data_IF_027419672165
#
_entry.id   IF_027419672165
#
_cell.length_a   1.000
_cell.length_b   1.000
_cell.length_c   1.000
_cell.angle_alpha   90.00
_cell.angle_beta   90.00
_cell.angle_gamma   90.00
#
_symmetry.space_group_name_H-M   'P 1'
#
loop_
_entity.id
_entity.type
_entity.pdbx_description
1 polymer ?
#
# COMPACT_ATOMS: atom_id res chain seq x y z
N UNK A 1 -44.59 17.11 -30.03
CA UNK A 1 -45.57 17.99 -31.94
C UNK A 1 -44.52 19.32 -31.59
N UNK A 2 -45.24 20.11 -32.42
CA UNK A 2 -45.28 21.74 -32.22
C UNK A 2 -43.68 22.11 -32.50
N UNK A 3 -43.74 22.42 -34.21
CA UNK A 3 -42.37 23.37 -34.37
C UNK A 3 -43.62 24.80 -34.21
N UNK A 4 -42.58 25.75 -34.20
CA UNK A 4 -43.24 27.15 -34.43
C UNK A 4 -42.02 28.00 -34.74
N UNK A 5 -41.71 28.80 -36.19
CA UNK A 5 -40.32 29.94 -35.85
C UNK A 5 -40.92 30.86 -35.91
N UNK A 6 -40.32 31.87 -35.48
CA UNK A 6 -40.38 33.55 -35.39
C UNK A 6 -39.48 34.09 -35.81
N UNK A 7 -39.31 35.05 -37.14
CA UNK A 7 -38.32 35.63 -37.63
C UNK A 7 -38.72 36.85 -37.70
N UNK A 8 -37.78 38.08 -37.71
CA UNK A 8 -38.65 39.38 -37.52
C UNK A 8 -36.84 40.02 -36.68
N UNK A 9 -35.75 40.88 -37.15
CA UNK A 9 -35.68 41.28 -38.36
C UNK A 9 -35.41 43.22 -37.66
N UNK A 10 -34.32 43.69 -38.20
CA UNK A 10 -33.70 45.32 -38.09
C UNK A 10 -32.93 44.99 -36.98
N UNK A 11 -32.00 45.79 -36.98
CA UNK A 11 -31.50 46.52 -38.20
C UNK A 11 -30.08 47.00 -37.45
N UNK A 12 -28.98 47.70 -38.12
CA UNK A 12 -27.54 48.25 -37.72
C UNK A 12 -26.74 47.80 -37.17
N UNK A 13 -25.11 47.25 -37.15
CA UNK A 13 -24.20 48.73 -38.26
C UNK A 13 -23.25 47.65 -39.61
N UNK A 14 -23.43 48.22 -40.43
CA UNK A 14 -22.25 48.76 -41.36
C UNK A 14 -21.22 47.58 -41.01
N UNK A 15 -21.23 46.80 -42.67
CA UNK A 15 -19.66 46.75 -43.52
C UNK A 15 -18.09 47.23 -42.43
N UNK A 16 -16.80 47.12 -42.22
CA UNK A 16 -16.57 45.89 -43.30
C UNK A 16 -15.55 46.42 -43.98
N UNK A 17 -14.51 45.57 -43.70
CA UNK A 17 -13.04 45.48 -44.18
C UNK A 17 -11.92 44.80 -43.79
N UNK A 18 -11.23 44.52 -44.56
CA UNK A 18 -9.88 43.22 -45.15
C UNK A 18 -8.96 43.35 -44.32
N UNK A 19 -8.37 42.28 -43.74
CA UNK A 19 -6.61 42.62 -43.15
C UNK A 19 -5.47 42.54 -43.30
N UNK A 20 -5.13 43.47 -43.10
CA UNK A 20 -3.17 44.23 -43.55
C UNK A 20 -2.79 43.36 -42.22
N UNK A 21 -1.95 42.55 -42.88
CA UNK A 21 -0.67 42.08 -42.41
C UNK A 21 0.35 43.07 -42.14
N UNK A 22 1.17 42.94 -40.72
CA UNK A 22 2.05 43.51 -40.39
C UNK A 22 3.25 42.40 -39.50
N UNK A 23 4.39 41.54 -39.94
CA UNK A 23 4.84 41.15 -38.89
C UNK A 23 5.96 42.03 -38.32
N UNK A 24 6.06 41.77 -36.75
CA UNK A 24 6.98 42.21 -36.13
C UNK A 24 7.45 41.14 -35.15
N UNK A 25 8.83 40.92 -35.28
CA UNK A 25 9.54 39.97 -34.21
C UNK A 25 9.56 39.85 -33.44
N UNK A 26 9.36 39.58 -32.24
CA UNK A 26 9.83 39.84 -30.43
C UNK A 26 11.17 38.13 -30.37
N UNK A 27 12.13 38.51 -30.39
CA UNK A 27 12.99 37.46 -29.85
C UNK A 27 12.79 37.16 -28.23
N UNK A 28 12.65 35.61 -28.29
CA UNK A 28 12.58 35.52 -26.84
C UNK A 28 14.34 35.42 -25.93
N UNK A 29 14.31 36.43 -25.18
CA UNK A 29 15.36 36.57 -24.21
C UNK A 29 15.89 35.40 -23.56
N UNK A 30 17.40 35.77 -23.98
CA UNK A 30 18.26 34.65 -23.22
C UNK A 30 18.20 34.48 -21.99
N UNK A 31 17.88 33.15 -21.28
CA UNK A 31 18.54 32.49 -19.84
C UNK A 31 19.65 32.91 -19.40
N UNK A 32 20.59 33.64 -18.63
CA UNK A 32 21.69 33.61 -17.83
C UNK A 32 22.33 32.03 -17.66
N UNK A 33 23.76 32.01 -18.19
CA UNK A 33 24.46 31.44 -17.71
C UNK A 33 24.65 31.17 -15.72
N UNK A 34 24.14 30.27 -15.43
CA UNK A 34 25.18 30.41 -14.66
C UNK A 34 26.06 29.42 -13.68
N UNK A 35 27.21 30.40 -13.45
CA UNK A 35 28.68 29.87 -13.15
C UNK A 35 28.52 28.92 -12.17
N UNK A 36 28.82 27.76 -12.02
CA UNK A 36 28.99 26.99 -11.38
C UNK A 36 30.52 27.24 -10.69
N UNK A 37 30.37 27.60 -9.19
CA UNK A 37 31.90 27.61 -8.79
C UNK A 37 31.34 27.54 -7.06
N UNK A 38 31.91 26.72 -7.00
CA UNK A 38 32.08 25.63 -5.39
C UNK A 38 33.11 25.03 -4.94
N UNK A 39 34.29 25.40 -4.44
CA UNK A 39 35.68 24.90 -4.12
C UNK A 39 35.07 24.11 -3.48
N UNK A 40 35.89 23.05 -3.70
CA UNK A 40 36.49 21.66 -2.66
C UNK A 40 37.54 21.64 -1.33
N UNK A 41 36.90 22.70 -0.49
CA UNK A 41 37.91 22.53 0.85
C UNK A 41 37.98 21.44 1.45
N UNK A 42 39.03 20.31 1.55
CA UNK A 42 39.61 19.51 2.52
C UNK A 42 40.51 20.12 3.22
N UNK A 43 40.89 20.13 4.43
CA UNK A 43 41.35 19.18 4.90
C UNK A 43 40.27 18.93 6.64
N UNK A 44 41.03 18.21 7.75
CA UNK A 44 42.24 17.03 7.64
C UNK A 44 42.21 15.71 8.77
N UNK A 45 42.98 15.35 8.33
CA UNK A 45 43.23 14.04 8.89
C UNK A 45 42.45 13.89 10.38
N UNK A 46 42.64 12.41 11.44
CA UNK A 46 43.32 11.80 12.32
C UNK A 46 43.13 10.12 12.18
N UNK A 47 44.19 9.73 11.74
CA UNK A 47 43.94 7.99 12.17
C UNK A 47 45.34 7.97 13.04
N UNK A 48 44.94 6.60 13.76
CA UNK A 48 45.19 5.35 13.92
C UNK A 48 44.72 3.58 14.32
N UNK A 49 44.98 2.79 13.57
CA UNK A 49 45.36 1.98 14.29
C UNK A 49 44.06 0.98 15.09
N UNK A 50 43.86 -0.34 14.98
CA UNK A 50 44.33 -1.78 15.24
C UNK A 50 44.71 -1.56 16.65
N UNK A 51 44.25 -2.35 17.43
CA UNK A 51 44.57 -4.14 17.25
C UNK A 51 43.27 -4.90 18.51
N UNK A 52 43.43 -6.36 18.06
CA UNK A 52 43.08 -7.12 19.58
C UNK A 52 44.11 -7.20 20.39
N UNK A 53 43.36 -7.59 21.88
CA UNK A 53 44.05 -8.20 22.62
C UNK A 53 43.49 -8.25 24.11
N UNK A 54 42.83 -9.24 24.41
CA UNK A 54 43.42 -9.13 26.51
C UNK A 54 44.46 -9.37 26.20
N UNK A 55 45.05 -9.25 27.64
CA UNK A 55 44.35 -9.43 29.13
C UNK A 55 44.40 -8.73 30.14
N UNK A 56 43.84 -9.77 31.69
CA UNK A 56 44.33 -9.15 33.18
C UNK A 56 44.88 -8.47 33.90
N UNK A 57 44.02 -8.09 35.21
CA UNK A 57 44.40 -8.24 36.43
C UNK A 57 44.43 -6.64 37.41
N UNK A 58 44.09 -7.33 38.39
CA UNK A 58 44.60 -6.34 39.77
C UNK A 58 43.90 -5.24 40.26
N UNK A 59 43.23 -5.49 41.03
CA UNK A 59 43.11 -5.49 43.02
C UNK A 59 42.94 -4.18 42.87
N UNK A 60 41.98 -3.68 44.00
CA UNK A 60 42.25 -3.10 45.02
C UNK A 60 41.28 -3.34 46.10
N UNK A 61 40.96 -4.42 47.74
CA UNK A 61 41.01 -5.01 48.76
C UNK A 61 39.90 -4.10 49.65
N UNK A 62 38.89 -4.57 50.03
CA UNK A 62 39.24 -4.51 51.72
C UNK A 62 37.97 -4.44 52.93
N UNK A 63 38.20 -5.41 54.02
CA UNK A 63 37.19 -5.09 55.02
C UNK A 63 35.70 -5.72 54.71
N UNK A 64 35.33 -6.81 55.66
CA UNK A 64 35.93 -7.44 56.67
C UNK A 64 34.94 -8.02 58.16
N UNK A 65 35.36 -9.24 58.63
CA UNK A 65 34.98 -9.64 59.51
C UNK A 65 33.20 -9.92 60.12
N UNK A 66 32.73 -11.28 60.53
CA UNK A 66 33.55 -12.34 61.23
C UNK A 66 32.20 -12.97 61.75
N UNK A 67 32.04 -14.09 62.37
CA UNK A 67 33.14 -15.58 62.36
C UNK A 67 32.13 -16.74 62.92
N UNK A 68 32.78 -18.15 63.12
CA UNK A 68 33.54 -18.58 64.13
C UNK A 68 33.77 -19.88 63.71
N UNK A 69 34.67 -20.68 64.14
CA UNK A 69 35.13 -22.24 64.12
C UNK A 69 34.51 -22.91 65.65
N UNK A 70 34.63 -24.51 64.91
CA UNK A 70 35.35 -25.24 65.72
C UNK A 70 34.89 -26.68 65.68
N UNK A 71 35.70 -27.73 65.59
CA UNK A 71 35.35 -28.81 65.39
C UNK A 71 36.40 -29.94 64.96
N UNK A 72 38.10 -29.39 65.36
CA UNK A 72 39.12 -30.87 64.76
C UNK A 72 39.05 -31.80 65.68
N UNK A 73 39.43 -33.18 65.11
CA UNK A 73 39.17 -34.19 65.95
C UNK A 73 40.59 -34.20 66.29
N UNK A 74 40.65 -34.77 67.44
CA UNK A 74 42.10 -35.44 68.16
C UNK A 74 41.81 -37.09 69.09
N UNK A 75 42.68 -37.98 68.42
CA UNK A 75 43.20 -38.95 69.21
C UNK A 75 43.76 -38.83 69.81
N UNK A 76 44.23 -39.44 71.21
CA UNK A 76 45.40 -39.66 71.89
C UNK A 76 45.00 -41.49 72.62
N UNK A 77 45.92 -42.17 72.64
CA UNK A 77 46.33 -43.56 73.20
C UNK A 77 47.23 -43.25 74.18
N UNK A 78 46.45 -43.91 75.43
CA UNK A 78 47.90 -44.97 76.24
C UNK A 78 47.24 -45.93 77.20
N UNK A 79 48.14 -46.73 76.37
CA UNK A 79 48.38 -48.14 77.02
C UNK A 79 49.16 -48.14 78.23
N UNK A 80 48.77 -48.92 79.09
CA UNK A 80 49.67 -49.51 79.75
C UNK A 80 49.10 -51.08 80.81
N UNK A 81 49.61 -52.10 80.05
CA UNK A 81 50.29 -53.26 80.57
C UNK A 81 49.56 -53.92 82.04
N UNK A 82 49.16 -54.62 82.11
CA UNK A 82 49.88 -56.12 83.08
C UNK A 82 50.48 -56.22 84.25
N UNK A 83 50.41 -57.45 85.14
CA UNK A 83 49.90 -59.05 84.77
C UNK A 83 49.54 -59.82 86.03
N UNK A 84 48.50 -60.92 85.67
CA UNK A 84 48.24 -62.11 86.35
C UNK A 84 49.33 -62.21 87.76
N UNK A 85 48.82 -63.11 88.76
CA UNK A 85 48.90 -64.39 89.03
C UNK A 85 47.65 -64.91 90.57
N UNK A 86 47.00 -65.72 90.02
CA UNK A 86 47.11 -67.45 90.89
C UNK A 86 47.31 -66.91 92.30
N UNK A 87 46.88 -67.50 93.72
CA UNK A 87 46.14 -68.54 93.74
C UNK A 87 45.74 -69.32 95.11
N UNK A 88 44.07 -69.55 95.43
CA UNK A 88 43.64 -70.12 95.91
C UNK A 88 42.35 -70.54 96.15
N UNK A 89 42.28 -71.50 96.13
CA UNK A 89 40.40 -72.01 96.03
C UNK A 89 39.81 -72.24 97.51
N UNK A 90 38.22 -70.77 97.52
CA UNK A 90 37.35 -71.66 99.34
C UNK A 90 36.20 -71.86 97.73
N UNK A 91 35.20 -72.57 98.46
CA UNK A 91 34.46 -73.29 97.88
C UNK A 91 32.95 -72.30 98.61
N UNK A 92 32.13 -71.60 97.44
CA UNK A 92 31.41 -70.26 97.73
C UNK A 92 30.03 -70.73 96.85
N UNK A 93 29.57 -71.72 96.55
CA UNK A 93 28.51 -72.40 95.88
C UNK A 93 27.12 -71.78 96.14
N UNK A 94 27.13 -70.94 97.30
CA UNK A 94 25.41 -70.58 97.80
C UNK A 94 25.72 -69.23 97.73
N UNK A 95 26.88 -68.77 97.84
CA UNK A 95 27.25 -67.05 97.12
C UNK A 95 26.95 -66.71 95.70
N UNK A 96 27.06 -67.65 94.80
CA UNK A 96 27.54 -67.65 93.65
C UNK A 96 26.19 -67.99 92.87
N UNK A 97 25.34 -68.94 93.61
CA UNK A 97 23.79 -68.68 93.53
C UNK A 97 22.87 -67.83 93.48
N UNK A 98 23.09 -66.94 94.78
CA UNK A 98 22.47 -65.77 95.11
C UNK A 98 22.56 -64.78 93.85
N UNK A 99 23.76 -64.48 93.80
CA UNK A 99 24.44 -63.29 92.17
C UNK A 99 24.15 -63.78 91.18
N UNK A 100 23.83 -65.27 90.98
CA UNK A 100 23.45 -65.39 89.74
C UNK A 100 21.80 -65.32 88.98
N UNK A 101 21.54 -65.48 90.99
CA UNK A 101 19.19 -65.27 90.71
C UNK A 101 19.60 -63.71 89.95
N UNK A 102 20.03 -62.90 90.84
CA UNK A 102 20.41 -61.08 90.73
C UNK A 102 20.73 -61.20 89.38
N UNK A 103 21.39 -61.22 88.89
CA UNK A 103 22.15 -61.15 87.42
C UNK A 103 21.34 -61.96 86.51
N UNK A 104 20.43 -63.10 86.86
CA UNK A 104 19.56 -63.08 85.68
C UNK A 104 17.90 -62.33 85.73
N UNK A 105 17.59 -62.06 87.02
CA UNK A 105 16.80 -60.32 87.19
C UNK A 105 16.97 -59.31 86.73
N UNK A 106 18.39 -59.24 86.27
CA UNK A 106 18.84 -57.74 86.10
C UNK A 106 18.48 -58.11 84.61
N UNK A 107 19.23 -59.07 84.04
CA UNK A 107 19.19 -59.52 82.22
C UNK A 107 17.61 -59.74 81.93
N UNK A 108 16.72 -60.35 82.56
CA UNK A 108 15.18 -60.12 82.71
C UNK A 108 14.67 -58.30 82.57
N UNK A 109 15.37 -57.48 83.56
CA UNK A 109 14.32 -56.91 83.14
C UNK A 109 15.34 -56.16 81.82
N UNK A 110 16.41 -56.05 81.36
CA UNK A 110 17.27 -55.41 80.18
C UNK A 110 16.41 -56.62 78.69
N UNK A 111 16.24 -57.66 79.50
CA UNK A 111 15.56 -57.90 78.08
C UNK A 111 14.11 -57.76 77.58
N UNK A 112 12.93 -57.35 78.57
CA UNK A 112 11.81 -57.22 78.39
C UNK A 112 12.33 -55.73 78.31
N UNK A 113 12.77 -54.62 78.02
CA UNK A 113 13.10 -53.63 77.68
C UNK A 113 13.63 -53.65 76.17
N UNK A 114 13.88 -54.75 75.82
CA UNK A 114 14.52 -55.34 74.23
C UNK A 114 13.54 -55.42 73.42
N UNK A 115 12.67 -56.23 73.71
CA UNK A 115 11.79 -56.59 73.53
C UNK A 115 10.66 -55.93 73.18
N UNK A 116 10.20 -54.81 74.09
CA UNK A 116 9.44 -54.12 73.88
C UNK A 116 9.96 -52.95 73.07
N UNK A 117 11.60 -52.74 72.66
CA UNK A 117 11.91 -52.13 71.98
C UNK A 117 11.48 -52.51 70.57
N UNK A 118 11.92 -53.92 70.22
CA UNK A 118 11.31 -54.60 69.23
C UNK A 118 9.71 -54.89 68.84
N UNK A 119 9.10 -53.86 69.73
CA UNK A 119 7.50 -54.06 69.72
C UNK A 119 6.63 -54.87 69.74
N UNK A 120 7.41 -56.09 70.71
CA UNK A 120 6.84 -57.34 70.68
C UNK A 120 5.14 -57.64 72.02
N UNK A 121 5.49 -56.47 72.71
CA UNK A 121 4.79 -56.28 74.15
C UNK A 121 4.24 -55.14 74.41
N UNK A 122 2.89 -54.85 74.98
CA UNK A 122 2.31 -53.46 75.22
C UNK A 122 3.17 -53.31 76.70
N UNK A 123 2.71 -51.77 76.50
CA UNK A 123 3.68 -50.87 77.07
C UNK A 123 3.13 -51.28 79.00
N UNK A 124 1.94 -51.59 79.03
CA UNK A 124 1.13 -51.58 80.61
C UNK A 124 2.11 -52.68 80.74
N UNK A 125 2.10 -54.10 80.23
CA UNK A 125 2.66 -55.45 80.59
C UNK A 125 4.30 -55.71 80.72
N UNK A 126 5.06 -54.44 79.86
CA UNK A 126 6.23 -54.16 80.36
C UNK A 126 6.53 -53.55 81.30
N UNK A 127 5.73 -52.69 81.81
CA UNK A 127 6.07 -51.86 83.03
C UNK A 127 5.44 -52.39 84.58
N UNK A 128 4.82 -53.60 84.04
CA UNK A 128 4.25 -54.55 85.22
C UNK A 128 5.58 -55.67 85.51
N UNK A 129 6.14 -56.40 83.91
CA UNK A 129 7.09 -57.37 84.85
C UNK A 129 8.16 -56.75 84.82
N UNK A 130 8.51 -55.31 84.38
CA UNK A 130 9.85 -54.56 85.06
C UNK A 130 10.08 -54.45 86.45
N UNK A 131 8.49 -54.20 86.80
CA UNK A 131 8.07 -53.86 88.80
C UNK A 131 8.46 -55.30 89.29
N UNK A 132 7.67 -56.44 88.56
CA UNK A 132 7.69 -57.72 89.41
C UNK A 132 9.51 -58.14 89.61
N UNK A 133 10.48 -57.99 88.58
CA UNK A 133 11.54 -58.21 88.89
C UNK A 133 12.37 -57.17 89.28
N UNK A 134 11.96 -55.93 89.47
CA UNK A 134 12.45 -55.34 90.16
C UNK A 134 12.50 -55.55 92.05
N UNK A 135 10.93 -55.54 91.86
CA UNK A 135 10.46 -56.33 93.45
C UNK A 135 11.49 -57.47 94.24
N UNK A 136 11.27 -58.49 93.00
CA UNK A 136 12.42 -60.17 92.81
C UNK A 136 14.17 -59.19 93.80
N UNK A 137 14.49 -57.94 92.77
CA UNK A 137 16.10 -57.79 93.54
C UNK A 137 15.65 -57.20 94.26
N UNK A 138 14.71 -56.40 95.13
CA UNK A 138 14.50 -55.92 96.00
C UNK A 138 14.78 -56.59 97.03
N UNK A 139 13.42 -57.68 97.37
CA UNK A 139 13.79 -58.87 98.14
C UNK A 139 14.70 -59.43 98.54
N UNK A 140 15.73 -59.65 97.43
CA UNK A 140 17.28 -60.54 97.46
C UNK A 140 18.36 -59.64 98.20
N UNK A 141 18.08 -58.01 97.78
CA UNK A 141 19.03 -56.95 98.19
C UNK A 141 18.57 -57.02 99.73
N UNK A 142 18.05 -57.01 100.65
CA UNK A 142 17.45 -56.34 102.23
C UNK A 142 17.31 -58.04 102.39
N UNK A 143 18.37 -58.41 103.52
CA UNK A 143 18.60 -59.17 104.71
C UNK A 143 17.42 -59.30 105.79
N UNK A 144 17.67 -58.06 106.42
CA UNK A 144 17.18 -57.84 107.47
C UNK A 144 16.02 -57.08 108.29
N UNK A 145 14.79 -57.70 107.97
CA UNK A 145 13.39 -57.17 108.36
C UNK A 145 12.36 -58.63 108.67
N UNK A 146 12.52 -58.82 109.86
CA UNK A 146 11.97 -60.33 109.92
C UNK A 146 11.80 -61.38 111.53
N UNK A 147 13.22 -60.47 112.79
CA UNK A 147 12.82 -61.32 113.88
C UNK A 147 13.14 -59.91 115.23
N UNK A 148 12.75 -59.58 115.28
CA UNK A 148 12.54 -59.41 117.22
C UNK A 148 11.39 -59.31 117.71
N UNK A 149 10.73 -60.35 118.58
CA UNK A 149 9.12 -59.91 119.40
C UNK A 149 9.32 -59.74 120.71
N UNK A 150 9.86 -58.67 121.40
CA UNK A 150 8.94 -58.17 122.49
C UNK A 150 9.22 -56.91 122.56
N UNK A 151 8.19 -56.45 122.58
CA UNK A 151 7.97 -54.90 123.86
C UNK A 151 6.34 -55.05 124.15
N UNK A 152 6.12 -55.71 125.18
CA UNK A 152 4.35 -55.09 125.65
C UNK A 152 4.26 -54.26 126.67
N UNK A 153 3.01 -53.46 127.06
CA UNK A 153 3.00 -52.76 128.03
C UNK A 153 3.97 -51.50 128.17
N UNK A 154 3.28 -50.28 128.49
CA UNK A 154 2.22 -49.88 129.02
C UNK A 154 1.89 -48.52 128.21
N UNK A 155 0.17 -48.24 128.51
CA UNK A 155 -0.51 -46.61 128.00
C UNK A 155 -0.66 -46.36 129.12
N UNK A 156 -1.11 -44.69 129.33
CA UNK A 156 -1.29 -44.29 129.96
C UNK A 156 -0.69 -43.11 131.14
N UNK A 157 -0.20 -42.01 129.91
CA UNK A 157 0.34 -40.68 130.53
C UNK A 157 0.46 -39.80 128.98
N UNK A 158 -0.48 -39.78 128.14
CA UNK A 158 -0.42 -38.73 126.88
C UNK A 158 -1.36 -37.97 126.18
N UNK A 159 -2.10 -37.28 127.19
CA UNK A 159 -3.35 -36.48 126.91
C UNK A 159 -2.62 -34.58 126.57
N UNK A 160 -2.02 -34.55 127.59
CA UNK A 160 -1.85 -32.99 127.26
C UNK A 160 -0.63 -32.75 126.59
N UNK A 161 0.03 -33.51 125.92
CA UNK A 161 1.27 -33.18 125.01
C UNK A 161 0.84 -33.26 124.01
N UNK A 162 -0.43 -34.08 123.58
CA UNK A 162 -1.46 -34.44 122.53
C UNK A 162 -1.75 -33.38 121.88
N UNK A 163 -2.21 -32.09 122.30
CA UNK A 163 -2.75 -30.89 122.54
C UNK A 163 -1.64 -29.84 122.37
N UNK A 164 -0.94 -29.76 122.12
CA UNK A 164 0.60 -29.31 122.34
C UNK A 164 0.93 -29.16 120.62
N UNK A 165 1.11 -30.77 120.60
CA UNK A 165 1.92 -31.01 119.42
C UNK A 165 0.59 -30.95 117.88
N UNK A 166 -0.69 -30.82 118.32
CA UNK A 166 -2.07 -30.39 117.33
C UNK A 166 -1.86 -29.18 117.08
N UNK A 167 -1.47 -27.81 118.44
CA UNK A 167 -1.65 -26.80 117.84
C UNK A 167 -0.39 -26.64 117.15
N UNK A 168 0.53 -26.99 117.55
CA UNK A 168 2.05 -26.96 116.88
C UNK A 168 2.18 -27.14 115.34
N UNK A 169 1.49 -28.53 114.89
CA UNK A 169 1.32 -28.69 113.62
C UNK A 169 0.00 -27.82 112.88
N UNK A 170 -1.07 -27.47 113.53
CA UNK A 170 -1.41 -26.67 112.72
C UNK A 170 -0.84 -24.86 112.55
N UNK A 171 -0.10 -24.38 113.25
CA UNK A 171 0.46 -23.13 113.11
C UNK A 171 1.55 -23.86 111.91
N UNK A 172 1.69 -24.81 112.11
CA UNK A 172 2.94 -25.17 110.89
C UNK A 172 2.24 -25.14 109.38
N UNK A 173 1.17 -26.13 109.44
CA UNK A 173 -0.10 -26.21 108.25
C UNK A 173 -0.47 -24.89 107.97
N UNK A 174 -0.69 -23.72 108.64
CA UNK A 174 -1.06 -22.19 109.07
C UNK A 174 -0.31 -21.21 107.76
N UNK A 175 1.33 -21.59 108.50
CA UNK A 175 2.17 -20.79 107.65
C UNK A 175 2.68 -21.61 106.23
N UNK A 176 2.36 -22.74 106.25
CA UNK A 176 2.70 -23.87 104.59
C UNK A 176 1.70 -23.18 104.06
N UNK A 177 0.48 -23.56 104.15
CA UNK A 177 -0.81 -22.80 103.36
C UNK A 177 -0.17 -21.54 102.86
N UNK A 178 -0.28 -20.44 103.78
CA UNK A 178 0.40 -19.10 103.33
C UNK A 178 1.59 -18.71 102.37
N UNK A 179 2.72 -20.13 102.55
CA UNK A 179 3.23 -19.80 101.96
C UNK A 179 3.33 -20.35 100.65
N UNK A 180 2.13 -21.33 100.01
CA UNK A 180 1.70 -22.36 99.09
C UNK A 180 0.95 -21.07 98.89
N UNK A 181 0.11 -20.34 98.91
CA UNK A 181 -1.09 -19.46 98.35
C UNK A 181 0.29 -17.90 98.05
N UNK A 182 0.94 -17.85 98.78
CA UNK A 182 1.64 -16.51 97.77
C UNK A 182 2.11 -17.59 96.77
N UNK A 183 2.86 -18.14 96.67
CA UNK A 183 3.98 -18.71 96.00
C UNK A 183 2.90 -19.34 94.65
N UNK A 184 1.62 -19.09 94.51
CA UNK A 184 0.57 -19.45 93.67
C UNK A 184 0.46 -18.19 93.07
N UNK A 185 0.06 -17.07 94.04
CA UNK A 185 -0.08 -15.74 93.54
C UNK A 185 0.58 -15.09 92.61
N UNK A 186 2.16 -15.56 93.58
CA UNK A 186 3.27 -15.06 92.63
C UNK A 186 3.81 -15.65 91.22
N UNK A 187 3.02 -17.33 90.87
CA UNK A 187 3.18 -17.89 90.03
C UNK A 187 2.33 -17.54 88.92
N UNK A 188 0.81 -17.30 89.50
CA UNK A 188 -0.60 -16.69 88.66
C UNK A 188 -0.23 -15.74 88.13
N UNK A 189 0.53 -14.41 89.23
CA UNK A 189 1.09 -13.32 87.80
C UNK A 189 1.68 -13.77 87.15
N UNK A 190 3.07 -14.15 87.46
CA UNK A 190 4.07 -14.78 85.99
C UNK A 190 3.77 -15.55 84.60
N UNK A 191 2.44 -15.98 85.06
CA UNK A 191 1.52 -16.92 83.94
C UNK A 191 0.93 -15.64 83.11
N UNK A 192 -0.07 -14.67 84.11
CA UNK A 192 -0.56 -13.77 83.31
C UNK A 192 0.32 -12.67 82.70
N UNK A 193 1.40 -11.85 83.12
CA UNK A 193 2.23 -11.77 82.34
C UNK A 193 2.86 -12.01 81.19
N UNK A 194 3.59 -13.27 81.31
CA UNK A 194 3.53 -13.87 80.44
C UNK A 194 2.49 -14.17 79.42
N UNK A 195 1.33 -14.35 79.20
CA UNK A 195 0.06 -14.84 78.41
C UNK A 195 -0.38 -12.95 77.96
N UNK A 196 -0.15 -11.98 78.52
CA UNK A 196 -0.12 -10.75 78.12
C UNK A 196 0.49 -10.31 76.81
N UNK A 197 2.19 -10.37 76.91
CA UNK A 197 2.94 -10.11 76.65
C UNK A 197 3.35 -11.02 75.36
N UNK A 198 2.88 -12.28 75.32
CA UNK A 198 2.51 -13.55 74.24
C UNK A 198 1.17 -12.58 73.12
N UNK A 199 -0.08 -12.24 73.74
CA UNK A 199 -1.04 -12.00 73.11
C UNK A 199 -0.55 -10.45 72.21
N UNK A 200 0.07 -9.55 72.97
CA UNK A 200 0.65 -8.18 72.43
C UNK A 200 1.30 -8.31 71.48
N UNK A 201 2.58 -9.33 70.92
CA UNK A 201 3.37 -9.92 70.59
C UNK A 201 2.69 -10.33 69.17
N UNK A 202 1.93 -11.32 69.47
CA UNK A 202 1.14 -11.94 68.37
C UNK A 202 -0.39 -10.53 67.52
N UNK A 203 -0.49 -9.52 68.55
CA UNK A 203 -1.22 -9.11 67.84
C UNK A 203 -0.30 -7.71 66.96
N UNK A 204 0.92 -7.54 67.36
CA UNK A 204 1.87 -6.51 66.60
C UNK A 204 2.31 -7.44 65.42
N UNK A 205 2.86 -8.60 65.29
CA UNK A 205 2.93 -9.84 64.05
C UNK A 205 1.57 -10.09 63.39
N UNK A 206 0.51 -9.71 64.15
CA UNK A 206 -0.89 -9.59 62.55
C UNK A 206 -1.17 -8.62 62.34
N UNK A 207 -0.86 -6.78 62.77
CA UNK A 207 -0.57 -5.73 62.63
C UNK A 207 0.33 -6.13 61.56
N UNK A 208 1.55 -6.14 61.77
CA UNK A 208 2.55 -5.65 60.51
C UNK A 208 2.05 -6.43 59.67
N UNK A 209 1.89 -7.81 59.42
CA UNK A 209 1.19 -8.69 58.27
C UNK A 209 0.30 -8.15 57.81
N UNK A 210 -0.86 -7.42 58.36
CA UNK A 210 -2.02 -6.46 57.69
C UNK A 210 -1.27 -5.32 56.79
N UNK A 211 -0.51 -4.79 57.65
CA UNK A 211 -0.17 -3.60 56.89
C UNK A 211 0.76 -3.18 55.41
N UNK A 212 1.75 -4.99 55.89
CA UNK A 212 2.08 -4.88 54.64
C UNK A 212 1.65 -5.16 53.35
N UNK A 213 0.92 -6.21 53.73
CA UNK A 213 -0.70 -7.32 52.72
C UNK A 213 -0.89 -5.47 52.29
N UNK A 214 -1.59 -4.48 52.85
CA UNK A 214 -2.37 -3.54 52.00
C UNK A 214 -1.19 -2.79 51.20
N UNK A 215 0.25 -2.80 51.71
CA UNK A 215 1.12 -1.74 51.15
C UNK A 215 1.57 -2.41 49.68
N UNK A 216 1.65 -3.69 49.72
CA UNK A 216 2.07 -4.29 48.80
C UNK A 216 0.91 -4.67 47.70
N UNK A 217 -0.15 -4.83 48.07
CA UNK A 217 -1.39 -4.49 47.25
C UNK A 217 -1.80 -3.38 46.76
N UNK A 218 -1.79 -2.12 47.47
CA UNK A 218 -1.53 -0.60 46.70
C UNK A 218 -0.61 -1.07 45.90
N UNK A 219 1.26 -1.15 45.89
CA UNK A 219 2.09 -1.35 45.11
C UNK A 219 1.53 -2.32 43.58
N UNK A 220 1.27 -3.52 43.98
CA UNK A 220 0.91 -4.22 43.06
C UNK A 220 -0.33 -3.41 41.61
N UNK A 221 -1.28 -2.89 42.20
CA UNK A 221 -2.32 -2.14 42.04
C UNK A 221 -1.81 -0.79 40.86
N UNK A 222 -0.56 -0.02 41.50
CA UNK A 222 0.19 1.13 41.21
C UNK A 222 0.89 0.33 40.04
N UNK A 223 1.84 -1.31 40.06
CA UNK A 223 2.47 -1.64 38.89
C UNK A 223 1.33 -1.70 37.83
N UNK A 224 0.42 -2.26 37.76
CA UNK A 224 -0.65 -3.06 37.11
C UNK A 224 -1.43 -1.78 36.08
N UNK A 225 -1.81 -0.51 37.02
CA UNK A 225 -2.33 0.73 36.37
C UNK A 225 -1.27 0.97 34.95
N UNK A 226 0.06 1.14 35.83
CA UNK A 226 1.01 1.76 34.70
C UNK A 226 1.46 0.79 33.81
N UNK A 227 1.56 -0.30 34.08
CA UNK A 227 1.45 -1.52 32.44
C UNK A 227 -0.22 -1.47 31.70
N UNK A 228 -1.05 -1.27 31.91
CA UNK A 228 -2.10 -0.75 31.21
C UNK A 228 -1.54 0.26 30.64
N UNK A 229 -1.29 1.40 30.98
CA UNK A 229 -0.73 2.89 30.41
C UNK A 229 0.33 2.29 29.62
N UNK A 230 1.29 1.25 29.79
CA UNK A 230 2.03 1.27 28.92
C UNK A 230 1.11 0.87 27.89
N UNK A 231 0.49 -0.53 27.53
CA UNK A 231 -0.42 -1.40 26.61
C UNK A 231 -1.09 0.31 25.82
N UNK A 232 -2.01 1.05 26.81
CA UNK A 232 -2.61 1.63 26.05
C UNK A 232 -2.06 2.71 24.87
N UNK A 233 -0.94 2.68 25.63
CA UNK A 233 0.17 3.53 25.02
C UNK A 233 0.36 2.95 23.31
N UNK A 234 0.92 1.83 23.65
CA UNK A 234 1.71 0.80 22.49
C UNK A 234 0.59 0.78 21.34
N UNK A 235 -0.51 0.39 22.12
CA UNK A 235 -1.87 0.29 20.88
C UNK A 235 -1.90 1.74 20.09
N UNK A 236 -2.08 2.34 20.88
CA UNK A 236 -2.31 3.92 20.11
C UNK A 236 -1.23 4.54 19.39
N UNK A 237 0.10 4.15 19.22
CA UNK A 237 0.67 3.99 18.60
C UNK A 237 0.98 3.20 17.21
N UNK A 238 1.04 2.30 17.53
CA UNK A 238 0.32 1.16 16.87
C UNK A 238 -0.85 2.00 15.52
N UNK A 239 -1.82 2.18 16.39
CA UNK A 239 -2.92 2.57 15.22
C UNK A 239 -2.11 3.59 14.82
N UNK A 240 -1.70 4.54 14.74
CA UNK A 240 -1.12 5.86 14.48
C UNK A 240 -0.11 5.45 13.78
N UNK A 241 0.54 4.27 13.39
CA UNK A 241 1.90 4.13 12.74
C UNK A 241 1.02 3.07 11.63
N UNK A 242 -0.26 2.41 11.98
CA UNK A 242 -0.91 1.98 10.70
C UNK A 242 -1.19 2.87 9.76
N UNK A 243 -2.58 3.41 10.86
CA UNK A 243 -2.97 4.96 9.93
C UNK A 243 -2.17 5.53 8.96
N UNK A 244 -1.11 6.14 9.65
CA UNK A 244 -0.07 6.58 8.21
C UNK A 244 0.64 5.75 7.34
N UNK A 245 0.79 4.75 7.38
CA UNK A 245 1.33 3.30 6.65
C UNK A 245 -0.11 3.24 5.40
N UNK A 246 -0.96 2.73 5.81
CA UNK A 246 -2.37 3.10 4.75
C UNK A 246 -2.55 4.26 4.02
N UNK A 247 -2.35 4.89 4.94
CA UNK A 247 -2.67 6.52 4.36
C UNK A 247 -1.66 6.93 3.03
N UNK A 248 -0.17 6.63 3.35
CA UNK A 248 0.99 6.69 2.51
C UNK A 248 0.64 5.64 0.92
N UNK A 249 0.35 4.42 1.50
CA UNK A 249 -0.10 3.50 0.64
C UNK A 249 -1.15 4.27 -0.20
N UNK A 250 -2.51 4.38 -0.09
CA UNK A 250 -3.98 4.67 -0.46
C UNK A 250 -3.33 6.26 -1.44
N UNK A 251 -2.37 7.22 -1.03
CA UNK A 251 -1.90 8.38 -2.01
C UNK A 251 -0.92 7.64 -3.05
N UNK A 252 0.20 7.05 -2.35
CA UNK A 252 0.84 6.27 -3.59
C UNK A 252 -0.61 5.73 -5.36
N UNK A 253 -1.12 5.01 -4.68
CA UNK A 253 -2.32 4.41 -5.53
C UNK A 253 -2.97 5.53 -6.41
N UNK A 254 -3.37 6.45 -5.60
CA UNK A 254 -4.51 7.19 -5.68
C UNK A 254 -3.44 8.34 -7.39
N UNK A 255 -1.79 8.32 -6.63
CA UNK A 255 -0.81 9.31 -7.60
C UNK A 255 -0.71 8.23 -9.34
N UNK A 256 -0.48 6.87 -8.94
CA UNK A 256 -0.22 6.11 -10.06
C UNK A 256 -2.10 6.06 -11.31
N UNK A 257 -2.84 6.17 -9.99
CA UNK A 257 -4.41 5.61 -11.19
C UNK A 257 -4.56 7.46 -11.64
N UNK A 258 -4.27 8.65 -11.11
CA UNK A 258 -4.12 9.87 -11.73
C UNK A 258 -2.95 9.81 -12.66
N UNK A 259 -1.56 9.12 -12.67
CA UNK A 259 -0.90 9.51 -13.83
C UNK A 259 -1.29 8.18 -15.01
N UNK A 260 -2.17 7.64 -14.88
CA UNK A 260 -2.31 6.06 -15.73
C UNK A 260 -3.98 6.83 -16.39
N UNK A 261 -4.77 7.75 -15.74
CA UNK A 261 -6.21 8.74 -16.05
C UNK A 261 -5.72 9.93 -17.03
N UNK A 262 -4.27 10.43 -16.80
CA UNK A 262 -3.89 11.44 -17.57
C UNK A 262 -3.17 10.83 -18.54
N UNK A 263 -2.37 9.60 -18.96
CA UNK A 263 -1.84 9.33 -20.31
C UNK A 263 -3.32 8.39 -20.85
N UNK A 264 -4.11 7.73 -20.27
CA UNK A 264 -5.87 7.69 -21.15
C UNK A 264 -6.36 9.17 -21.80
N UNK A 265 -6.58 10.22 -21.03
CA UNK A 265 -6.46 11.31 -21.79
C UNK A 265 -5.74 12.07 -22.96
N UNK A 266 -4.74 11.68 -22.56
CA UNK A 266 -3.71 12.07 -23.70
C UNK A 266 -3.42 11.41 -25.15
N UNK A 267 -3.54 9.70 -24.97
CA UNK A 267 -3.61 9.05 -25.53
C UNK A 267 -4.95 9.14 -26.93
N UNK A 268 -6.22 9.55 -26.50
CA UNK A 268 -7.29 10.16 -26.57
C UNK A 268 -7.39 11.43 -27.14
N UNK A 269 -6.66 12.27 -26.60
CA UNK A 269 -6.19 13.39 -27.92
C UNK A 269 -5.43 12.96 -29.15
N UNK A 270 -4.59 12.20 -28.75
CA UNK A 270 -3.55 12.31 -30.08
C UNK A 270 -4.61 11.40 -30.83
N UNK A 271 -5.50 10.30 -30.56
CA UNK A 271 -6.11 9.79 -31.30
C UNK A 271 -7.62 10.30 -31.87
N UNK A 272 -7.66 11.66 -31.33
CA UNK A 272 -8.97 12.74 -31.98
C UNK A 272 -7.77 13.70 -32.54
N UNK A 273 -6.71 14.05 -32.59
CA UNK A 273 -5.80 14.90 -33.73
C UNK A 273 -5.23 14.45 -34.46
N UNK A 274 -5.06 12.80 -34.80
CA UNK A 274 -5.07 11.85 -35.92
C UNK A 274 -6.48 11.75 -36.88
N UNK A 275 -7.72 11.48 -36.10
CA UNK A 275 -8.65 11.76 -36.63
C UNK A 275 -9.10 12.81 -37.44
N UNK A 276 -9.07 14.32 -36.67
CA UNK A 276 -8.96 15.54 -37.51
C UNK A 276 -8.46 15.99 -38.51
N UNK A 277 -7.13 15.36 -38.08
CA UNK A 277 -5.90 15.39 -39.78
C UNK A 277 -6.14 14.51 -40.82
N UNK A 278 -6.53 13.57 -40.38
CA UNK A 278 -7.12 12.97 -41.74
C UNK A 278 -8.50 13.32 -42.35
N UNK A 279 -8.95 13.64 -41.30
CA UNK A 279 -10.50 14.31 -42.04
C UNK A 279 -9.72 15.86 -42.52
N UNK A 280 -8.90 16.10 -42.89
CA UNK A 280 -8.20 17.61 -43.08
C UNK A 280 -7.83 17.13 -44.46
N UNK A 281 -6.52 16.38 -44.05
CA UNK A 281 -5.86 15.96 -45.68
C UNK A 281 -7.05 15.21 -46.49
N UNK A 282 -7.79 14.32 -46.07
CA UNK A 282 -8.97 14.06 -47.12
C UNK A 282 -10.05 14.84 -47.72
N UNK A 283 -10.09 16.22 -47.02
CA UNK A 283 -10.86 17.43 -47.75
C UNK A 283 -9.89 18.12 -48.54
N UNK A 284 -8.61 18.51 -48.44
CA UNK A 284 -7.71 19.00 -49.23
C UNK A 284 -7.57 18.49 -50.33
N UNK A 285 -7.56 16.58 -50.22
CA UNK A 285 -7.78 15.71 -51.22
C UNK A 285 -8.71 15.92 -52.55
N UNK A 286 -9.99 15.66 -51.89
CA UNK A 286 -10.86 15.91 -52.64
C UNK A 286 -11.06 17.50 -53.27
N UNK A 287 -10.54 18.82 -52.64
CA UNK A 287 -10.42 19.82 -52.91
C UNK A 287 -9.62 19.77 -53.92
N UNK A 288 -8.47 19.59 -54.11
CA UNK A 288 -7.41 19.35 -55.06
C UNK A 288 -7.78 18.74 -56.44
N UNK A 289 -8.10 17.52 -56.10
CA UNK A 289 -9.01 16.95 -56.99
C UNK A 289 -10.41 17.25 -58.03
N UNK A 290 -11.28 18.39 -56.87
CA UNK A 290 -11.85 19.34 -57.75
C UNK A 290 -11.72 20.28 -58.82
N UNK A 291 -9.82 21.25 -58.51
CA UNK A 291 -9.62 22.07 -59.01
C UNK A 291 -9.05 21.37 -60.41
N UNK A 292 -8.20 20.09 -60.37
CA UNK A 292 -7.91 19.67 -61.16
C UNK A 292 -9.11 18.94 -62.35
N UNK A 293 -10.18 18.89 -61.77
CA UNK A 293 -11.36 18.34 -62.78
C UNK A 293 -11.59 19.97 -63.30
N UNK A 294 -11.77 20.64 -62.49
CA UNK A 294 -11.99 22.33 -63.44
C UNK A 294 -11.16 23.05 -64.26
N UNK A 295 -9.42 22.56 -64.35
CA UNK A 295 -8.87 22.39 -64.96
C UNK A 295 -9.26 22.36 -66.80
N UNK A 296 -9.12 20.78 -66.23
CA UNK A 296 -9.47 20.12 -67.42
C UNK A 296 -11.17 20.01 -68.38
N UNK A 297 -12.00 20.69 -67.72
CA UNK A 297 -13.35 20.92 -68.18
C UNK A 297 -13.01 21.92 -68.71
N UNK A 298 -11.90 23.35 -68.17
CA UNK A 298 -11.40 24.40 -68.64
C UNK A 298 -10.54 24.50 -70.00
N UNK A 299 -9.66 24.04 -69.96
CA UNK A 299 -9.16 23.24 -71.27
C UNK A 299 -9.93 22.84 -72.32
N UNK A 300 -10.91 21.64 -71.97
CA UNK A 300 -12.00 20.85 -72.91
C UNK A 300 -13.13 22.68 -73.73
N UNK A 301 -13.24 23.30 -72.85
CA UNK A 301 -14.02 24.33 -73.14
C UNK A 301 -13.37 25.16 -74.08
N UNK A 302 -12.07 25.65 -73.89
CA UNK A 302 -10.57 26.66 -74.12
C UNK A 302 -10.85 25.95 -76.48
N UNK A 303 -10.28 24.53 -76.10
CA UNK A 303 -10.33 23.60 -77.13
C UNK A 303 -11.61 23.64 -77.91
N UNK A 304 -12.59 23.08 -77.14
CA UNK A 304 -14.02 23.20 -78.22
C UNK A 304 -13.95 24.74 -78.84
N UNK A 305 -13.82 25.71 -77.84
CA UNK A 305 -13.77 27.28 -78.34
C UNK A 305 -13.32 27.65 -79.45
N UNK A 306 -11.76 26.88 -79.57
CA UNK A 306 -11.10 27.37 -80.40
C UNK A 306 -11.45 26.62 -82.00
N UNK A 307 -11.93 25.41 -81.87
CA UNK A 307 -12.46 23.99 -82.80
C UNK A 307 -13.64 25.31 -83.46
N UNK A 308 -14.59 25.97 -82.80
CA UNK A 308 -15.63 26.25 -83.05
C UNK A 308 -15.28 27.86 -83.86
N UNK A 309 -13.89 28.53 -83.43
CA UNK A 309 -13.67 29.59 -83.77
C UNK A 309 -13.11 29.17 -85.14
N UNK A 310 -12.39 28.03 -85.22
CA UNK A 310 -11.83 27.81 -86.54
C UNK A 310 -12.50 27.15 -87.61
N UNK A 311 -13.54 26.48 -87.30
CA UNK A 311 -14.84 26.14 -88.11
C UNK A 311 -15.21 26.94 -88.49
N UNK A 312 -15.65 28.23 -87.82
CA UNK A 312 -16.57 29.50 -88.65
C UNK A 312 -15.64 30.63 -89.50
N UNK A 313 -14.20 30.36 -88.93
CA UNK A 313 -13.60 31.12 -90.11
C UNK A 313 -13.35 30.16 -91.24
N UNK A 314 -13.51 29.05 -91.23
CA UNK A 314 -13.47 27.63 -92.74
C UNK A 314 -14.69 28.10 -93.51
N UNK A 315 -15.69 28.23 -93.01
CA UNK A 315 -17.26 28.49 -93.52
C UNK A 315 -17.60 30.08 -94.03
N UNK A 316 -17.00 30.76 -92.73
CA UNK A 316 -16.37 32.22 -94.00
C UNK A 316 -15.94 32.04 -95.27
N UNK A 317 -14.74 31.56 -95.14
CA UNK A 317 -13.87 31.73 -96.13
C UNK A 317 -14.54 31.11 -97.14
N UNK A 318 -15.39 29.98 -97.12
CA UNK A 318 -16.12 29.04 -98.09
C UNK A 318 -17.19 29.62 -98.27
N UNK A 319 -17.58 30.36 -98.15
CA UNK A 319 -18.53 31.59 -98.10
C UNK A 319 -17.67 32.67 -99.23
N UNK A 320 -16.95 33.27 -98.65
CA UNK A 320 -16.22 34.25 -99.40
C UNK A 320 -15.69 34.01 -100.78
N UNK A 321 -15.14 32.65 -100.50
CA UNK A 321 -15.01 32.08 -102.08
C UNK A 321 -15.64 31.83 -103.27
N UNK A 322 -17.16 31.26 -102.48
CA UNK A 322 -18.67 30.58 -103.56
C UNK A 322 -19.15 32.33 -104.30
N UNK A 323 -18.76 33.37 -102.68
CA UNK A 323 -19.53 34.32 -103.27
C UNK A 323 -18.50 35.22 -104.74
N UNK A 324 -16.93 35.16 -104.38
CA UNK A 324 -16.26 35.47 -105.61
C UNK A 324 -16.44 34.58 -106.84
N UNK A 325 -16.63 33.43 -106.70
CA UNK A 325 -16.72 32.80 -107.90
C UNK A 325 -18.17 32.86 -108.18
N UNK A 326 -18.82 33.83 -107.78
CA UNK A 326 -20.53 33.76 -108.14
C UNK A 326 -20.18 35.59 -108.58
N UNK A 327 -19.49 36.10 -108.24
CA UNK A 327 -19.68 37.06 -108.92
C UNK A 327 -18.05 37.37 -110.07
N UNK A 328 -17.37 36.14 -110.61
CA UNK A 328 -17.04 36.24 -112.00
C UNK A 328 -17.54 35.70 -112.95
N UNK A 329 -18.80 34.77 -112.02
CA UNK A 329 -19.02 33.81 -113.52
C UNK A 329 -20.22 35.00 -113.93
N UNK A 330 -21.12 35.88 -112.65
CA UNK A 330 -21.98 36.94 -113.42
C UNK A 330 -21.17 37.68 -114.46
N UNK A 331 -20.08 37.94 -113.89
CA UNK A 331 -19.07 39.21 -114.70
C UNK A 331 -18.65 38.69 -116.22
N UNK A 332 -18.13 37.16 -116.31
CA UNK A 332 -18.04 36.48 -118.09
C UNK A 332 -19.20 36.51 -118.60
N UNK A 333 -20.68 35.96 -117.85
CA UNK A 333 -22.04 36.17 -118.52
C UNK A 333 -22.32 37.58 -119.19
N UNK A 334 -22.02 38.80 -117.88
CA UNK A 334 -22.33 39.77 -118.75
C UNK A 334 -21.19 40.63 -119.67
N UNK A 335 -20.01 40.04 -119.48
CA UNK A 335 -19.14 40.16 -120.97
C UNK A 335 -19.76 39.74 -121.97
N UNK A 336 -20.44 37.94 -121.82
CA UNK A 336 -20.28 37.41 -122.87
C UNK A 336 -22.05 38.10 -123.61
N UNK A 337 -22.71 38.67 -122.95
CA UNK A 337 -24.08 39.33 -123.10
C UNK A 337 -23.47 40.18 -123.74
N UNK A 338 -22.80 41.29 -123.51
CA UNK A 338 -22.01 42.37 -124.23
C UNK A 338 -21.59 42.30 -125.52
N UNK A 339 -20.45 41.15 -125.41
CA UNK A 339 -20.20 40.61 -127.01
C UNK A 339 -21.08 40.34 -127.83
N UNK A 340 -22.36 39.13 -127.19
CA UNK A 340 -23.78 39.09 -128.11
C UNK A 340 -24.45 40.30 -128.68
N UNK A 341 -24.69 41.10 -127.97
CA UNK A 341 -25.59 42.56 -127.89
C UNK A 341 -24.31 43.16 -129.27
N UNK A 342 -23.17 43.16 -129.00
CA UNK A 342 -22.50 43.78 -130.20
C UNK A 342 -22.96 43.08 -132.01
N UNK A 343 -22.50 41.96 -131.74
CA UNK A 343 -22.56 40.66 -132.61
C UNK A 343 -24.14 41.14 -133.05
N UNK A 344 -25.06 41.34 -132.15
CA UNK A 344 -26.49 41.77 -132.68
C UNK A 344 -26.99 43.25 -133.38
N UNK A 345 -26.41 43.90 -132.83
CA UNK A 345 -26.20 45.28 -133.18
C UNK A 345 -25.37 45.59 -134.99
N UNK A 346 -24.30 44.41 -134.93
CA UNK A 346 -23.74 44.77 -136.19
C UNK A 346 -24.62 44.03 -137.46
N UNK A 347 -25.35 43.02 -136.77
CA UNK A 347 -26.16 42.23 -137.73
C UNK A 347 -27.43 43.11 -138.35
N UNK A 348 -28.11 43.65 -137.45
CA UNK A 348 -28.41 44.70 -137.46
C UNK A 348 -28.19 46.13 -138.32
N UNK A 349 -27.36 46.32 -138.49
CA UNK A 349 -26.75 47.48 -139.33
C UNK A 349 -26.19 46.97 -140.63
N UNK A 350 -26.02 45.51 -140.80
CA UNK A 350 -25.46 44.91 -142.18
C UNK A 350 -26.90 44.79 -142.82
N UNK A 351 -28.07 44.04 -141.85
CA UNK A 351 -29.39 43.70 -142.49
C UNK A 351 -30.07 45.51 -143.46
N UNK A 352 -29.86 46.38 -141.93
CA UNK A 352 -30.65 48.01 -142.60
C UNK A 352 -29.52 48.40 -143.81
N UNK A 353 -28.31 48.29 -143.97
CA UNK A 353 -27.28 48.32 -145.19
C UNK A 353 -27.70 47.65 -146.28
N UNK A 354 -28.48 46.23 -145.91
CA UNK A 354 -28.56 45.51 -147.42
C UNK A 354 -29.92 45.91 -148.02
N UNK A 355 -30.93 45.83 -146.95
CA UNK A 355 -32.08 47.19 -146.92
C UNK A 355 -32.89 47.76 -148.12
N UNK A 356 -31.52 48.84 -147.50
CA UNK A 356 -30.73 50.22 -148.02
C UNK A 356 -30.81 50.17 -149.60
N UNK A 357 -29.55 48.94 -149.73
CA UNK A 357 -29.09 48.81 -151.42
C UNK A 357 -30.29 48.19 -152.19
N UNK A 358 -31.37 47.72 -151.41
CA UNK A 358 -32.14 46.95 -152.26
C UNK A 358 -33.45 47.81 -152.43
N UNK A 359 -33.59 48.64 -151.52
CA UNK A 359 -34.70 50.04 -151.82
C UNK A 359 -33.99 51.15 -152.95
N UNK A 360 -32.77 51.51 -153.16
CA UNK A 360 -32.20 52.40 -154.04
C UNK A 360 -32.04 51.54 -155.44
N UNK A 361 -32.16 50.07 -155.31
CA UNK A 361 -31.84 49.55 -156.84
C UNK A 361 -33.59 49.34 -157.24
N UNK A 362 -34.19 49.42 -156.15
CA UNK A 362 -35.78 49.26 -156.37
C UNK A 362 -36.43 50.84 -156.92
N UNK A 363 -35.40 51.54 -156.52
CA UNK A 363 -36.17 52.81 -156.47
C UNK A 363 -35.36 53.31 -158.12
N UNK A 364 -34.11 52.82 -158.37
CA UNK A 364 -33.54 53.24 -159.80
C UNK A 364 -34.32 52.37 -160.91
N UNK A 365 -34.45 50.88 -160.42
CA UNK A 365 -35.41 50.20 -161.36
C UNK A 365 -36.92 51.35 -161.64
N UNK A 366 -37.42 51.47 -160.65
CA UNK A 366 -38.58 52.72 -161.08
C UNK A 366 -38.51 53.45 -161.70
N UNK A 367 -37.53 54.33 -161.65
CA UNK A 367 -36.89 55.21 -162.92
C UNK A 367 -36.90 54.69 -163.87
N UNK A 368 -36.46 53.72 -163.96
CA UNK A 368 -35.95 53.27 -165.63
C UNK A 368 -37.16 52.82 -166.36
N UNK A 369 -38.11 52.25 -165.20
CA UNK A 369 -39.71 51.95 -165.87
C UNK A 369 -40.22 52.99 -165.97
N UNK A 370 -40.38 53.74 -165.08
CA UNK A 370 -41.15 54.99 -165.51
C UNK A 370 -40.39 56.21 -167.01
N UNK A 371 -39.05 55.59 -166.93
CA UNK A 371 -38.25 56.03 -168.34
C UNK A 371 -38.51 55.42 -169.70
N UNK A 372 -39.35 54.31 -169.64
CA UNK A 372 -39.71 53.50 -170.52
C UNK A 372 -41.09 53.75 -170.66
N UNK A 373 -41.66 53.83 -169.75
CA UNK A 373 -43.40 54.13 -170.15
C UNK A 373 -43.78 55.12 -170.69
N UNK A 374 -42.85 56.17 -170.15
CA UNK A 374 -42.60 57.76 -170.77
C UNK A 374 -42.41 57.75 -172.54
N UNK A 375 -41.54 56.70 -172.95
CA UNK A 375 -40.81 56.85 -174.19
C UNK A 375 -41.94 55.66 -175.16
N UNK A 376 -42.47 54.73 -174.02
CA UNK A 376 -43.74 54.01 -174.56
C UNK A 376 -44.79 55.39 -175.66
N UNK A 377 -45.31 55.89 -174.13
CA UNK A 377 -45.91 57.02 -174.76
C UNK A 377 -45.69 58.01 -175.99
N UNK A 378 -44.54 58.25 -175.59
CA UNK A 378 -44.12 58.86 -177.06
C UNK A 378 -43.87 58.50 -178.06
N UNK A 379 -43.87 57.18 -178.31
CA UNK A 379 -44.32 56.67 -179.59
C UNK A 379 -45.72 55.72 -179.61
N UNK A 380 -46.34 55.83 -178.96
CA UNK A 380 -48.14 55.69 -179.00
C UNK A 380 -48.33 56.77 -179.54
N UNK A 381 -48.15 58.28 -179.05
CA UNK A 381 -48.50 59.48 -179.63
C UNK A 381 -47.97 59.60 -180.96
N UNK A 382 -46.34 58.92 -181.05
CA UNK A 382 -45.79 59.16 -182.85
C UNK A 382 -46.37 58.08 -183.80
N UNK A 383 -47.21 56.94 -183.32
CA UNK A 383 -48.23 55.61 -184.10
C UNK A 383 -49.69 55.98 -184.32
N UNK A 384 -50.70 56.74 -183.30
CA UNK A 384 -51.36 57.31 -183.02
C UNK A 384 -51.36 58.75 -184.54
N UNK A 385 -50.41 58.86 -184.83
CA UNK A 385 -50.76 60.19 -186.03
C UNK A 385 -50.22 59.60 -187.49
N UNK A 386 -50.58 58.19 -187.54
CA UNK A 386 -50.52 57.44 -188.85
C UNK A 386 -51.87 56.84 -189.15
N UNK A 387 -52.93 57.19 -188.83
CA UNK A 387 -54.27 57.36 -188.94
C UNK A 387 -55.49 58.41 -189.73
N UNK A 388 -55.03 58.77 -190.51
CA UNK A 388 -55.59 60.11 -191.23
C UNK A 388 -55.11 60.26 -192.58
N UNK A 389 -54.96 59.19 -193.61
CA UNK A 389 -54.66 59.63 -194.55
C UNK A 389 -54.48 57.92 -195.44
#
# INVERSE_FOLDING_TARGET
MSIRSAAGSRADSRAGRRPISVFHAVAPSSPSSGSYFSSISRPELILPRTTYAEPYDDDLESYGSRSSDSGSEIREEHDSTSPRTSTHHQPHDVFDEVRSHMRRLEEDVAHTRQVWSDGEINPSDMLSTIANYRRGLDMVATPDAGRDPSLKLRIDEVDDTLEELEAEANVRKMREQEGLETARKEAERRENEMREESERHQYFMRDKGAKERIRNEKEAKKREKAEEEKQKRIIKENKRKEQNTRSAAAFKERERLAKEEKKRKEEQRIQEEKKAYEKRSSREKAARNRDLQRRDIEKKTREAEEEARYQKKVTEEEKRYVAKKNHQTKAKVALGGREEESRKRERERAEAFAKKVVDDRNQKLKRELKKLEDKICDVEEKLGYVHDD
#
